data_IF_086632941058
#
_entry.id   IF_086632941058
#
_cell.length_a   1.000
_cell.length_b   1.000
_cell.length_c   1.000
_cell.angle_alpha   90.00
_cell.angle_beta   90.00
_cell.angle_gamma   90.00
#
_symmetry.space_group_name_H-M   'P 1'
#
loop_
_entity.id
_entity.type
_entity.pdbx_description
1 polymer ?
#
# COMPACT_ATOMS: atom_id res chain seq x y z
N UNK A 1 -70.85 -102.85 -39.43
CA UNK A 1 -69.65 -103.13 -38.69
C UNK A 1 -69.22 -101.89 -37.80
N UNK A 2 -68.80 -102.09 -36.62
CA UNK A 2 -68.81 -101.83 -35.06
C UNK A 2 -66.84 -101.86 -35.36
N UNK A 3 -66.98 -99.85 -34.67
CA UNK A 3 -65.81 -100.00 -34.26
C UNK A 3 -64.31 -100.79 -33.84
N UNK A 4 -62.98 -99.78 -33.79
CA UNK A 4 -62.08 -100.01 -32.95
C UNK A 4 -61.29 -98.88 -33.00
N UNK A 5 -61.02 -98.31 -31.87
CA UNK A 5 -60.23 -96.78 -32.06
C UNK A 5 -58.95 -97.60 -30.77
N UNK A 6 -57.45 -97.44 -31.23
CA UNK A 6 -56.35 -97.73 -30.20
C UNK A 6 -56.67 -96.40 -29.43
N UNK A 7 -56.24 -97.12 -28.31
CA UNK A 7 -55.25 -96.30 -26.98
C UNK A 7 -54.30 -96.25 -26.83
N UNK A 8 -53.45 -94.95 -26.67
CA UNK A 8 -52.07 -95.01 -26.26
C UNK A 8 -51.89 -94.82 -25.09
N UNK A 9 -51.18 -95.65 -24.61
CA UNK A 9 -50.96 -95.28 -23.31
C UNK A 9 -49.89 -93.63 -22.80
N UNK A 10 -50.30 -93.01 -22.26
CA UNK A 10 -49.29 -91.96 -21.84
C UNK A 10 -49.13 -92.07 -20.41
N UNK A 11 -47.70 -92.14 -19.97
CA UNK A 11 -47.00 -92.18 -18.31
C UNK A 11 -47.45 -91.15 -17.67
N UNK A 12 -48.06 -90.31 -16.99
CA UNK A 12 -48.15 -89.50 -16.23
C UNK A 12 -46.79 -88.87 -15.65
N UNK A 13 -46.13 -88.07 -16.13
CA UNK A 13 -45.20 -87.87 -15.06
C UNK A 13 -45.78 -86.68 -14.07
N UNK A 14 -45.45 -87.65 -12.87
CA UNK A 14 -45.76 -86.59 -11.62
C UNK A 14 -45.67 -85.04 -11.72
N UNK A 15 -45.25 -84.47 -10.84
CA UNK A 15 -44.91 -82.85 -10.51
C UNK A 15 -43.64 -82.66 -9.87
N UNK A 16 -42.50 -82.54 -10.84
CA UNK A 16 -41.54 -82.31 -9.73
C UNK A 16 -42.17 -81.26 -8.35
N UNK A 17 -41.67 -81.86 -7.28
CA UNK A 17 -41.33 -80.44 -6.14
C UNK A 17 -40.25 -80.02 -6.48
N UNK A 18 -40.68 -78.95 -6.87
CA UNK A 18 -39.75 -77.52 -6.60
C UNK A 18 -38.90 -77.34 -5.21
N UNK A 19 -37.87 -77.84 -4.88
CA UNK A 19 -37.22 -76.92 -3.87
C UNK A 19 -37.40 -75.50 -4.06
N UNK A 20 -37.74 -74.91 -3.04
CA UNK A 20 -37.96 -73.40 -3.21
C UNK A 20 -37.02 -72.88 -2.23
N UNK A 21 -35.71 -72.10 -3.64
CA UNK A 21 -34.55 -71.86 -2.66
C UNK A 21 -35.08 -70.55 -1.92
N UNK A 22 -34.01 -70.67 -0.48
CA UNK A 22 -34.26 -69.80 0.56
C UNK A 22 -33.87 -68.12 0.32
N UNK A 23 -34.54 -67.51 0.44
CA UNK A 23 -34.54 -66.28 0.32
C UNK A 23 -34.04 -65.10 1.34
N UNK A 24 -33.95 -63.99 0.72
CA UNK A 24 -32.63 -63.13 1.94
C UNK A 24 -33.48 -62.49 2.58
N UNK A 25 -33.50 -62.04 3.71
CA UNK A 25 -34.11 -60.65 4.88
C UNK A 25 -33.19 -59.55 4.55
N UNK A 26 -34.14 -58.45 3.61
CA UNK A 26 -33.11 -57.26 3.35
C UNK A 26 -33.75 -56.12 4.31
N UNK A 27 -33.39 -55.79 5.80
CA UNK A 27 -33.46 -54.82 6.76
C UNK A 27 -32.95 -53.57 6.81
N UNK A 28 -31.76 -53.44 6.46
CA UNK A 28 -30.83 -52.27 6.03
C UNK A 28 -30.08 -52.47 4.69
N UNK A 29 -29.78 -50.94 4.48
CA UNK A 29 -29.05 -50.80 3.53
C UNK A 29 -27.33 -51.22 3.93
N UNK A 30 -26.29 -51.28 3.13
CA UNK A 30 -24.98 -51.05 3.13
C UNK A 30 -24.58 -50.08 4.13
N UNK A 31 -23.24 -49.97 4.68
CA UNK A 31 -22.64 -48.48 5.32
C UNK A 31 -22.75 -47.43 4.45
N UNK A 32 -22.63 -46.50 5.01
CA UNK A 32 -23.18 -45.55 4.42
C UNK A 32 -24.11 -45.15 2.86
N UNK A 33 -25.10 -45.88 3.56
CA UNK A 33 -26.37 -46.28 2.49
C UNK A 33 -27.40 -46.54 3.09
N UNK A 34 -28.43 -46.68 2.28
CA UNK A 34 -29.93 -46.71 2.24
C UNK A 34 -30.56 -48.10 1.51
N UNK A 35 -31.83 -48.60 1.61
CA UNK A 35 -32.48 -49.46 0.71
C UNK A 35 -32.82 -48.51 -0.69
N UNK A 36 -32.72 -49.06 -1.72
CA UNK A 36 -33.87 -48.13 -2.56
C UNK A 36 -34.98 -48.47 -2.64
N UNK A 37 -35.88 -47.86 -3.93
CA UNK A 37 -37.30 -47.96 -3.62
C UNK A 37 -37.58 -49.35 -4.38
N UNK A 38 -37.23 -49.95 -5.05
CA UNK A 38 -37.28 -51.29 -5.92
C UNK A 38 -36.50 -52.06 -4.99
N UNK A 39 -36.07 -52.06 -3.71
CA UNK A 39 -36.02 -52.97 -2.45
C UNK A 39 -37.58 -53.32 -2.02
N UNK A 40 -37.47 -54.94 -1.71
CA UNK A 40 -38.92 -55.02 -0.77
C UNK A 40 -38.64 -54.45 0.43
N UNK A 41 -40.27 -53.64 0.50
CA UNK A 41 -40.35 -52.78 1.97
C UNK A 41 -41.34 -53.64 2.82
N UNK A 42 -42.12 -54.51 2.24
CA UNK A 42 -42.88 -55.76 3.21
C UNK A 42 -43.50 -56.61 2.50
N UNK A 43 -43.09 -58.10 2.45
CA UNK A 43 -42.20 -58.61 3.69
C UNK A 43 -40.96 -58.21 3.14
N UNK A 44 -39.52 -57.49 3.89
CA UNK A 44 -38.61 -57.34 3.55
C UNK A 44 -37.63 -58.83 3.35
N UNK A 45 -38.10 -59.19 2.60
CA UNK A 45 -37.79 -60.60 1.88
C UNK A 45 -37.43 -60.64 0.34
N UNK A 46 -36.02 -60.70 -0.08
CA UNK A 46 -35.79 -60.68 -1.56
C UNK A 46 -35.44 -62.32 -2.04
N UNK A 47 -35.97 -62.40 -2.90
CA UNK A 47 -36.22 -63.98 -3.62
C UNK A 47 -34.63 -64.52 -4.03
N UNK A 48 -34.29 -65.88 -3.90
CA UNK A 48 -33.12 -66.40 -4.77
C UNK A 48 -33.13 -66.12 -6.35
N UNK A 49 -31.95 -65.44 -6.30
CA UNK A 49 -31.48 -64.91 -7.90
C UNK A 49 -31.84 -63.66 -8.04
N UNK A 50 -32.97 -63.12 -7.29
CA UNK A 50 -33.50 -61.64 -7.23
C UNK A 50 -32.14 -60.34 -6.64
N UNK A 51 -32.20 -59.14 -7.37
CA UNK A 51 -31.30 -57.92 -7.16
C UNK A 51 -32.48 -57.03 -6.63
N UNK A 52 -31.95 -55.96 -5.53
CA UNK A 52 -32.17 -54.62 -6.21
C UNK A 52 -31.08 -53.68 -5.70
N UNK A 53 -31.36 -52.59 -6.21
CA UNK A 53 -30.48 -51.42 -5.90
C UNK A 53 -30.68 -50.02 -4.62
N UNK A 54 -29.56 -50.52 -4.37
CA UNK A 54 -29.49 -50.07 -2.62
C UNK A 54 -28.73 -48.12 -3.18
N UNK A 55 -28.95 -47.08 -2.65
CA UNK A 55 -29.18 -45.77 -2.88
C UNK A 55 -28.05 -45.08 -1.30
N UNK A 56 -26.68 -45.26 -1.81
CA UNK A 56 -25.67 -44.33 -0.85
C UNK A 56 -25.81 -43.42 -0.59
N UNK A 57 -25.14 -42.57 0.78
CA UNK A 57 -25.89 -41.21 1.39
C UNK A 57 -24.98 -40.01 0.24
N UNK A 58 -25.41 -38.97 0.48
CA UNK A 58 -24.42 -38.13 -0.47
C UNK A 58 -22.64 -37.97 0.11
N UNK A 59 -21.96 -37.79 -1.17
CA UNK A 59 -20.70 -38.32 -1.47
C UNK A 59 -19.86 -39.09 -1.42
N UNK A 60 -21.02 -40.48 -1.53
CA UNK A 60 -20.42 -41.95 -1.92
C UNK A 60 -21.01 -42.76 -2.66
N UNK A 61 -20.67 -42.85 -3.40
CA UNK A 61 -20.83 -44.02 -4.69
C UNK A 61 -20.83 -45.28 -4.81
N UNK A 62 -22.06 -46.16 -5.56
CA UNK A 62 -22.50 -46.76 -5.20
C UNK A 62 -21.64 -48.14 -5.78
N UNK A 63 -21.07 -48.82 -5.48
CA UNK A 63 -19.56 -50.39 -5.94
C UNK A 63 -20.67 -51.44 -5.55
N UNK A 64 -21.44 -52.06 -6.92
CA UNK A 64 -22.32 -53.65 -6.84
C UNK A 64 -23.68 -53.16 -7.32
N UNK A 65 -23.93 -54.02 -6.54
CA UNK A 65 -25.25 -54.45 -6.63
C UNK A 65 -26.19 -55.45 -5.21
N UNK A 66 -27.21 -55.19 -4.64
CA UNK A 66 -27.78 -55.89 -3.72
C UNK A 66 -28.15 -57.39 -4.25
N UNK A 67 -27.37 -58.33 -4.06
CA UNK A 67 -28.07 -60.23 -4.72
C UNK A 67 -28.33 -61.11 -3.92
N UNK A 68 -29.47 -61.73 -3.82
CA UNK A 68 -29.74 -63.07 -3.03
C UNK A 68 -29.13 -63.70 -3.97
N UNK A 69 -28.61 -64.83 -3.06
CA UNK A 69 -28.40 -66.25 -3.72
C UNK A 69 -28.06 -67.33 -2.77
N UNK A 70 -29.15 -68.24 -3.08
CA UNK A 70 -29.48 -69.20 -1.93
C UNK A 70 -30.19 -68.84 -0.58
N UNK A 71 -30.20 -67.52 -0.02
CA UNK A 71 -30.27 -67.23 1.09
C UNK A 71 -28.90 -65.95 1.88
N UNK A 72 -27.59 -66.60 0.67
CA UNK A 72 -26.89 -65.22 0.79
C UNK A 72 -27.25 -64.06 0.59
N UNK A 73 -26.74 -63.00 1.32
CA UNK A 73 -27.54 -61.72 0.67
C UNK A 73 -25.73 -61.17 0.59
N UNK A 74 -25.32 -60.84 -0.42
CA UNK A 74 -24.56 -60.05 -0.85
C UNK A 74 -25.15 -58.49 -1.08
N UNK A 75 -24.33 -57.72 0.32
CA UNK A 75 -24.26 -56.18 -0.01
C UNK A 75 -23.67 -55.39 -0.90
N UNK A 76 -24.06 -54.38 -1.60
CA UNK A 76 -23.02 -53.74 -2.25
C UNK A 76 -22.07 -52.91 -1.04
N UNK A 77 -21.19 -51.76 -1.58
CA UNK A 77 -20.14 -51.15 -1.01
C UNK A 77 -20.64 -49.70 -1.44
N UNK A 78 -20.38 -48.74 -0.40
CA UNK A 78 -20.72 -47.88 -0.76
C UNK A 78 -19.30 -46.93 -0.41
N UNK A 79 -18.67 -46.51 -1.87
CA UNK A 79 -16.92 -45.91 -1.56
C UNK A 79 -17.01 -44.55 -1.22
N UNK A 80 -16.34 -43.67 -0.64
CA UNK A 80 -16.29 -42.02 -0.76
C UNK A 80 -16.15 -42.06 -2.14
N UNK A 81 -16.55 -41.01 -2.59
CA UNK A 81 -16.91 -40.31 -3.85
C UNK A 81 -15.97 -39.66 -4.16
N UNK A 82 -14.90 -40.14 -5.99
CA UNK A 82 -13.98 -39.30 -5.80
C UNK A 82 -14.55 -37.99 -6.72
N UNK A 83 -13.19 -36.74 -6.94
CA UNK A 83 -13.98 -36.16 -7.76
C UNK A 83 -13.10 -35.71 -9.42
N UNK A 84 -13.78 -35.00 -10.11
CA UNK A 84 -13.79 -34.99 -11.53
C UNK A 84 -12.93 -33.98 -11.49
N UNK A 85 -11.46 -33.54 -12.09
CA UNK A 85 -10.45 -32.94 -11.56
C UNK A 85 -10.42 -31.77 -13.12
N UNK A 86 -10.68 -32.66 -14.40
CA UNK A 86 -10.73 -32.33 -15.59
C UNK A 86 -11.83 -31.01 -15.57
N UNK A 87 -12.69 -31.04 -15.10
CA UNK A 87 -13.59 -29.89 -14.94
C UNK A 87 -12.66 -29.42 -14.21
N UNK A 88 -12.13 -28.93 -13.10
CA UNK A 88 -11.63 -28.36 -12.68
C UNK A 88 -10.63 -27.28 -13.50
N UNK A 89 -10.12 -27.47 -14.39
CA UNK A 89 -9.05 -27.00 -15.42
C UNK A 89 -10.13 -25.95 -16.22
N UNK A 90 -11.74 -26.19 -16.31
CA UNK A 90 -12.63 -24.95 -16.91
C UNK A 90 -12.69 -23.95 -15.59
N UNK A 91 -12.65 -23.96 -14.49
CA UNK A 91 -12.76 -23.12 -13.70
C UNK A 91 -11.79 -22.60 -12.85
N UNK A 92 -10.04 -22.53 -13.46
CA UNK A 92 -9.37 -22.09 -12.68
C UNK A 92 -8.79 -21.50 -13.54
N UNK A 93 -8.97 -20.11 -13.75
CA UNK A 93 -7.93 -19.46 -15.16
C UNK A 93 -6.55 -19.89 -14.80
N UNK A 94 -5.51 -19.57 -16.11
CA UNK A 94 -4.14 -19.68 -15.94
C UNK A 94 -3.39 -21.10 -15.12
N UNK A 95 -4.54 -21.98 -15.89
CA UNK A 95 -3.79 -23.52 -15.23
C UNK A 95 -3.28 -23.87 -16.56
N UNK A 96 -1.93 -24.61 -16.63
CA UNK A 96 -1.51 -24.96 -17.98
C UNK A 96 -1.83 -26.23 -18.26
N UNK A 97 -1.35 -27.22 -16.89
CA UNK A 97 -1.31 -28.79 -17.27
C UNK A 97 -2.02 -29.09 -15.87
N UNK A 98 -2.35 -30.48 -15.90
CA UNK A 98 -2.69 -31.12 -14.56
C UNK A 98 -1.78 -31.41 -13.50
N UNK A 99 -0.02 -31.31 -13.86
CA UNK A 99 0.78 -31.51 -13.18
C UNK A 99 0.60 -32.97 -12.61
N UNK A 100 0.68 -33.27 -11.33
CA UNK A 100 0.55 -34.38 -10.78
C UNK A 100 -0.59 -34.81 -10.54
N UNK A 101 -2.11 -34.07 -10.58
CA UNK A 101 -3.41 -34.30 -10.69
C UNK A 101 -3.81 -35.38 -11.48
N UNK A 102 -4.27 -36.80 -11.61
CA UNK A 102 -5.29 -37.74 -11.97
C UNK A 102 -6.16 -36.56 -12.22
N UNK A 103 -7.09 -37.47 -13.71
CA UNK A 103 -8.47 -37.26 -14.18
C UNK A 103 -9.33 -37.27 -13.12
N UNK A 104 -9.22 -38.26 -12.13
CA UNK A 104 -10.19 -38.29 -11.45
C UNK A 104 -9.44 -38.47 -9.99
N UNK A 105 -9.45 -38.04 -8.93
CA UNK A 105 -8.72 -37.70 -7.53
C UNK A 105 -10.08 -38.42 -6.56
N UNK A 106 -8.91 -39.53 -5.73
CA UNK A 106 -9.80 -39.99 -4.56
C UNK A 106 -10.10 -39.11 -3.80
N UNK A 107 -11.78 -39.64 -3.16
CA UNK A 107 -11.81 -38.69 -1.91
C UNK A 107 -10.80 -38.84 -0.62
N UNK A 108 -10.35 -38.06 0.03
CA UNK A 108 -9.06 -37.49 0.94
C UNK A 108 -7.48 -37.13 0.41
N UNK A 109 -7.77 -37.49 -0.90
CA UNK A 109 -6.06 -36.96 -1.56
C UNK A 109 -6.26 -35.53 -1.94
N UNK A 110 -4.93 -35.01 -2.54
CA UNK A 110 -4.47 -33.86 -2.76
C UNK A 110 -3.52 -34.25 -3.97
N UNK A 111 -3.60 -33.13 -4.98
CA UNK A 111 -2.70 -32.78 -5.80
C UNK A 111 -2.22 -31.38 -6.21
N UNK A 112 -1.06 -31.28 -6.97
CA UNK A 112 -0.76 -29.92 -7.30
C UNK A 112 -0.89 -30.49 -9.30
N UNK A 113 -1.38 -29.00 -9.28
CA UNK A 113 -2.25 -28.58 -10.61
C UNK A 113 -0.58 -28.19 -11.26
N UNK A 114 -0.12 -28.08 -12.20
CA UNK A 114 1.08 -27.18 -13.11
C UNK A 114 0.24 -25.66 -13.90
N UNK A 115 0.83 -24.35 -12.94
CA UNK A 115 0.60 -22.96 -13.52
C UNK A 115 1.37 -22.77 -14.93
N UNK A 116 0.17 -21.88 -15.49
CA UNK A 116 1.00 -21.35 -16.97
C UNK A 116 2.23 -20.55 -16.16
N UNK A 117 3.08 -20.22 -17.63
CA UNK A 117 4.06 -19.41 -17.23
C UNK A 117 4.09 -18.16 -16.57
N UNK A 118 4.38 -17.61 -15.77
CA UNK A 118 4.65 -16.46 -14.43
C UNK A 118 3.36 -16.79 -13.32
N UNK A 119 2.76 -18.01 -13.32
CA UNK A 119 1.94 -18.10 -12.28
C UNK A 119 2.24 -19.15 -11.48
N UNK A 120 2.20 -18.88 -10.14
CA UNK A 120 2.15 -20.20 -8.79
C UNK A 120 1.05 -20.58 -8.40
N UNK A 121 0.88 -21.49 -8.24
CA UNK A 121 -0.28 -22.32 -7.05
C UNK A 121 -0.58 -21.47 -6.00
N UNK A 122 -1.45 -21.08 -5.35
CA UNK A 122 -2.09 -20.59 -3.90
C UNK A 122 -2.11 -22.22 -3.12
N UNK A 123 -2.30 -22.89 -3.98
CA UNK A 123 -2.25 -24.72 -3.04
C UNK A 123 -2.43 -25.69 -3.57
N UNK A 124 -2.91 -26.83 -3.45
CA UNK A 124 -3.55 -28.15 -3.92
C UNK A 124 -4.73 -27.98 -4.24
N UNK A 125 -5.37 -28.62 -5.03
CA UNK A 125 -6.11 -29.37 -5.25
C UNK A 125 -6.85 -30.61 -4.57
N UNK A 126 -7.83 -30.22 -3.83
CA UNK A 126 -8.15 -31.57 -2.41
C UNK A 126 -9.68 -32.34 -3.10
N UNK A 127 -9.97 -33.28 -2.73
CA UNK A 127 -11.06 -33.92 -2.78
C UNK A 127 -11.75 -34.62 -1.73
N UNK A 128 -12.58 -34.23 -0.86
CA UNK A 128 -13.47 -35.17 -0.07
C UNK A 128 -15.03 -35.26 -0.14
N UNK A 129 -15.35 -36.64 -0.64
CA UNK A 129 -16.63 -36.80 -0.62
C UNK A 129 -17.04 -36.25 -1.71
N UNK A 130 -16.82 -36.54 -2.76
CA UNK A 130 -16.49 -35.79 -4.12
C UNK A 130 -16.70 -34.19 -4.16
N UNK A 131 -16.77 -33.27 -3.55
CA UNK A 131 -16.33 -32.08 -2.97
C UNK A 131 -15.01 -31.74 -3.60
N UNK A 132 -14.83 -30.62 -4.47
CA UNK A 132 -13.05 -30.24 -5.24
C UNK A 132 -13.16 -29.27 -3.92
N UNK A 133 -12.28 -28.85 -3.93
CA UNK A 133 -11.45 -27.65 -3.23
C UNK A 133 -10.40 -27.43 -4.26
N UNK A 134 -10.65 -26.02 -4.73
CA UNK A 134 -9.35 -25.74 -5.95
C UNK A 134 -8.62 -24.29 -5.35
N UNK A 135 -7.39 -24.50 -6.20
CA UNK A 135 -6.32 -23.58 -5.89
C UNK A 135 -6.79 -22.59 -6.80
N UNK A 136 -6.24 -21.69 -6.83
CA UNK A 136 -5.80 -20.33 -8.11
C UNK A 136 -4.59 -20.01 -8.24
N UNK A 137 -4.13 -20.12 -9.48
CA UNK A 137 -2.85 -19.39 -10.16
C UNK A 137 -2.60 -17.82 -10.07
N UNK A 138 -1.64 -17.80 -9.26
CA UNK A 138 -1.61 -16.21 -9.05
C UNK A 138 -0.49 -16.03 -9.73
N UNK A 139 -0.42 -14.72 -10.25
CA UNK A 139 0.81 -14.14 -11.12
C UNK A 139 2.21 -14.29 -10.01
N UNK A 140 3.38 -14.94 -10.81
CA UNK A 140 4.62 -14.51 -10.09
C UNK A 140 5.59 -13.29 -10.24
N UNK A 141 4.57 -11.99 -10.03
CA UNK A 141 5.29 -10.88 -9.70
C UNK A 141 6.27 -10.39 -8.79
N UNK A 142 7.41 -11.01 -9.00
CA UNK A 142 8.48 -10.53 -8.48
C UNK A 142 8.61 -9.18 -9.05
N UNK A 143 8.37 -7.72 -8.77
CA UNK A 143 8.54 -6.74 -9.18
C UNK A 143 10.23 -6.51 -9.40
N UNK A 144 10.63 -6.67 -10.46
CA UNK A 144 11.80 -6.49 -11.18
C UNK A 144 12.48 -5.31 -9.41
N UNK A 145 13.58 -5.95 -9.29
CA UNK A 145 14.16 -4.84 -8.56
C UNK A 145 14.49 -3.65 -9.01
N UNK A 146 14.43 -2.71 -8.72
CA UNK A 146 14.49 -1.59 -9.17
C UNK A 146 15.97 -1.14 -8.64
N UNK A 147 16.81 -0.24 -9.47
CA UNK A 147 18.44 0.21 -8.83
C UNK A 147 18.17 1.24 -7.68
N UNK A 148 19.05 1.58 -6.48
CA UNK A 148 18.79 2.50 -5.79
C UNK A 148 18.78 3.78 -6.93
N UNK A 149 18.08 5.04 -5.85
CA UNK A 149 17.47 5.96 -6.58
C UNK A 149 16.53 6.32 -7.93
N UNK A 150 15.81 4.87 -8.17
CA UNK A 150 14.74 4.48 -8.75
C UNK A 150 13.71 3.75 -8.07
N UNK A 151 12.40 4.14 -8.22
CA UNK A 151 11.14 3.76 -7.55
C UNK A 151 10.18 2.81 -8.76
N UNK A 152 9.28 2.01 -8.25
CA UNK A 152 8.39 1.34 -9.39
C UNK A 152 7.20 2.32 -9.38
N UNK A 153 6.86 2.42 -10.86
CA UNK A 153 5.40 2.73 -11.14
C UNK A 153 3.83 1.90 -10.75
N UNK A 154 3.20 2.22 -9.87
CA UNK A 154 2.23 1.56 -10.33
C UNK A 154 1.14 1.67 -10.69
N UNK A 155 0.73 0.89 -11.75
CA UNK A 155 -0.12 0.75 -12.54
C UNK A 155 0.00 0.57 -14.39
N UNK A 156 1.36 0.38 -14.51
CA UNK A 156 1.42 -0.46 -15.62
C UNK A 156 1.30 -2.22 -15.48
N UNK A 157 0.25 -2.63 -16.70
CA UNK A 157 -0.19 -3.82 -16.55
C UNK A 157 1.52 -4.27 -17.07
N UNK A 158 1.99 -5.31 -16.08
CA UNK A 158 2.75 -6.39 -17.06
C UNK A 158 2.58 -7.62 -17.80
N UNK A 159 2.29 -6.26 -18.80
CA UNK A 159 1.73 -7.21 -20.03
C UNK A 159 3.08 -7.51 -20.26
N UNK A 160 3.74 -8.43 -20.53
CA UNK A 160 5.05 -8.86 -21.50
C UNK A 160 6.27 -9.12 -21.42
N UNK A 161 6.95 -9.19 -20.04
CA UNK A 161 8.44 -9.67 -19.92
C UNK A 161 9.12 -10.48 -20.55
N UNK A 162 9.17 -10.91 -21.91
CA UNK A 162 9.49 -11.74 -22.63
C UNK A 162 10.59 -11.34 -23.44
N UNK A 163 10.91 -10.15 -23.53
CA UNK A 163 12.06 -9.46 -24.11
C UNK A 163 13.22 -8.69 -22.90
N UNK A 164 14.22 -9.43 -22.97
CA UNK A 164 15.04 -9.51 -22.16
C UNK A 164 16.13 -8.17 -22.42
N UNK A 165 15.86 -7.14 -22.08
CA UNK A 165 16.03 -5.41 -22.23
C UNK A 165 14.96 -4.15 -21.30
N UNK A 166 14.40 -5.10 -21.03
CA UNK A 166 13.51 -4.40 -19.92
C UNK A 166 13.40 -4.03 -18.54
N UNK A 167 14.58 -4.58 -18.20
CA UNK A 167 14.84 -4.41 -16.81
C UNK A 167 14.63 -2.76 -16.14
N UNK A 168 14.35 -1.46 -17.05
CA UNK A 168 15.17 -0.52 -17.11
C UNK A 168 13.22 0.17 -17.40
N UNK A 169 12.41 -0.14 -18.30
CA UNK A 169 11.45 0.49 -18.46
C UNK A 169 10.05 0.65 -17.50
N UNK A 170 10.04 0.12 -16.14
CA UNK A 170 8.93 0.09 -15.16
C UNK A 170 9.89 0.65 -13.87
N UNK A 171 11.12 1.11 -14.04
CA UNK A 171 11.78 2.00 -13.18
C UNK A 171 11.82 3.71 -13.13
N UNK A 172 11.43 4.24 -12.83
CA UNK A 172 11.25 5.92 -12.68
C UNK A 172 12.22 6.74 -11.52
N UNK A 173 12.96 7.76 -11.57
CA UNK A 173 14.04 7.86 -11.01
C UNK A 173 13.14 8.43 -9.55
N UNK A 174 13.34 8.10 -8.57
CA UNK A 174 12.91 9.27 -7.54
C UNK A 174 13.11 11.06 -7.70
N UNK A 175 11.93 11.31 -7.76
CA UNK A 175 11.14 12.93 -7.65
C UNK A 175 12.35 13.13 -7.03
N UNK A 176 12.22 14.81 -7.46
CA UNK A 176 13.12 15.82 -5.78
C UNK A 176 12.14 15.69 -4.76
N UNK A 177 13.40 16.19 -3.76
CA UNK A 177 13.21 16.01 -2.58
C UNK A 177 12.68 14.60 -1.81
N UNK A 178 12.79 13.53 -3.03
CA UNK A 178 13.14 12.32 -2.29
C UNK A 178 14.19 10.73 -2.90
N UNK A 179 14.87 10.26 -1.76
CA UNK A 179 16.15 9.45 -2.08
C UNK A 179 15.29 7.74 -2.37
N UNK A 180 16.44 7.06 -2.66
CA UNK A 180 16.44 5.33 -2.31
C UNK A 180 18.43 4.51 -2.49
N UNK A 181 17.77 4.16 -0.97
CA UNK A 181 19.30 3.71 -0.87
C UNK A 181 19.76 2.06 -1.36
N UNK A 182 18.46 1.74 -1.05
CA UNK A 182 18.86 0.04 -1.66
C UNK A 182 17.92 -0.25 -2.88
N UNK A 183 18.18 -1.16 -3.21
CA UNK A 183 17.90 -1.75 -4.65
C UNK A 183 16.52 -2.65 -4.09
N UNK A 184 15.47 -2.67 -4.86
CA UNK A 184 14.26 -3.04 -4.38
C UNK A 184 13.52 -2.70 -5.07
N UNK A 185 11.52 -2.97 -4.92
CA UNK A 185 10.54 -2.91 -5.73
C UNK A 185 10.18 -1.87 -5.10
N UNK A 186 10.19 -1.61 -3.64
CA UNK A 186 9.30 -0.58 -3.04
C UNK A 186 10.22 1.39 -3.53
N UNK A 187 9.08 1.93 -3.13
CA UNK A 187 9.11 3.35 -3.31
C UNK A 187 10.07 4.15 -3.10
N UNK A 188 10.23 5.54 -3.19
CA UNK A 188 11.60 6.52 -2.74
C UNK A 188 11.12 6.89 -1.14
N UNK A 189 12.10 6.77 -0.97
CA UNK A 189 11.80 7.95 0.55
C UNK A 189 12.09 9.30 0.54
N UNK A 190 10.74 9.71 1.22
CA UNK A 190 10.66 11.44 1.26
C UNK A 190 12.17 11.80 1.77
N UNK A 191 12.43 12.83 1.41
CA UNK A 191 13.85 14.00 2.64
C UNK A 191 12.68 14.28 3.63
N UNK A 192 13.66 14.82 4.60
CA UNK A 192 13.09 15.48 5.88
C UNK A 192 12.11 16.72 5.07
N UNK A 193 11.06 17.32 6.37
CA UNK A 193 10.62 18.40 5.70
C UNK A 193 11.72 19.77 5.77
N UNK A 194 10.84 20.03 4.60
CA UNK A 194 12.15 21.40 4.28
C UNK A 194 13.02 20.78 3.77
N UNK A 195 13.43 19.63 3.59
CA UNK A 195 14.87 19.72 2.41
C UNK A 195 14.30 19.01 0.79
N UNK A 196 15.56 19.24 -0.03
CA UNK A 196 15.37 18.57 -1.42
C UNK A 196 16.42 17.80 -1.57
N UNK A 197 16.24 16.97 -2.61
CA UNK A 197 17.34 16.37 -3.57
C UNK A 197 16.91 16.62 -4.90
N UNK A 198 18.19 15.79 -5.80
CA UNK A 198 17.71 16.18 -6.90
C UNK A 198 17.27 14.66 -7.32
N UNK A 199 16.55 14.41 -8.48
CA UNK A 199 16.38 13.58 -9.00
C UNK A 199 17.04 12.69 -9.30
N UNK A 200 16.74 11.19 -8.80
CA UNK A 200 17.08 10.19 -8.86
C UNK A 200 18.36 9.92 -7.72
N UNK A 201 17.95 10.82 -6.65
CA UNK A 201 19.18 10.48 -5.28
C UNK A 201 18.38 8.84 -5.15
N UNK A 202 19.83 8.50 -4.28
CA UNK A 202 20.14 7.57 -3.98
C UNK A 202 20.59 7.70 -2.14
N UNK A 203 20.79 8.42 -1.37
CA UNK A 203 21.55 8.55 -0.31
C UNK A 203 20.69 10.03 0.45
N UNK A 204 20.37 9.35 1.76
CA UNK A 204 19.90 10.72 2.44
C UNK A 204 20.98 12.01 2.41
N UNK A 205 21.78 12.02 2.39
CA UNK A 205 22.83 12.85 2.38
C UNK A 205 23.05 13.58 0.99
N UNK A 206 22.15 13.25 0.33
CA UNK A 206 21.66 13.71 -1.02
C UNK A 206 20.69 14.74 -0.92
N UNK A 207 19.82 14.76 0.52
CA UNK A 207 19.29 15.79 0.78
C UNK A 207 19.10 16.99 1.58
N UNK A 208 19.04 18.25 0.92
CA UNK A 208 19.59 19.47 1.70
C UNK A 208 18.79 20.22 1.76
N UNK A 209 18.81 21.39 2.96
CA UNK A 209 17.52 21.85 3.54
C UNK A 209 17.15 23.16 2.11
N UNK A 210 16.39 23.49 2.19
CA UNK A 210 15.98 24.60 1.54
C UNK A 210 16.92 25.66 2.09
N UNK A 211 17.03 27.15 1.37
CA UNK A 211 17.43 28.32 1.42
C UNK A 211 16.99 28.75 2.82
N UNK A 212 15.75 28.64 3.40
CA UNK A 212 15.06 29.40 4.73
C UNK A 212 15.02 28.29 5.73
N UNK A 213 15.96 27.37 5.36
CA UNK A 213 15.84 26.13 6.53
C UNK A 213 17.42 25.98 6.76
N UNK A 214 18.06 25.87 8.07
CA UNK A 214 19.51 24.73 8.64
C UNK A 214 19.17 23.89 9.15
N UNK A 215 20.45 22.62 8.60
CA UNK A 215 20.22 21.79 8.88
C UNK A 215 20.35 21.20 10.18
N UNK A 216 19.92 20.35 10.88
CA UNK A 216 20.24 19.56 11.94
C UNK A 216 20.86 18.33 11.82
N UNK A 217 21.89 17.93 12.57
CA UNK A 217 22.61 16.20 11.78
C UNK A 217 22.50 15.77 13.18
N UNK A 218 22.43 14.25 13.56
CA UNK A 218 22.59 13.49 14.05
C UNK A 218 23.85 13.46 14.87
N UNK A 219 24.29 13.08 15.64
CA UNK A 219 25.72 13.65 17.03
C UNK A 219 26.60 12.25 16.13
N UNK A 220 26.07 11.10 15.71
CA UNK A 220 26.38 9.84 15.84
C UNK A 220 26.45 9.36 14.20
N UNK A 221 25.80 9.51 13.19
CA UNK A 221 25.52 9.39 11.71
C UNK A 221 26.28 10.39 10.90
N UNK A 222 26.23 11.68 11.57
CA UNK A 222 25.83 13.16 10.66
C UNK A 222 25.09 13.42 9.34
N UNK A 223 23.64 12.20 9.79
CA UNK A 223 22.67 12.13 8.86
C UNK A 223 21.86 13.60 9.33
N UNK A 224 21.34 13.74 7.67
CA UNK A 224 20.40 15.38 8.33
C UNK A 224 19.49 14.70 8.85
N UNK A 225 19.20 14.73 10.22
CA UNK A 225 17.62 14.53 11.04
C UNK A 225 17.01 15.40 10.78
N UNK A 226 16.55 16.70 10.47
CA UNK A 226 15.75 17.39 10.37
C UNK A 226 16.61 19.00 9.36
N UNK A 227 15.52 19.66 9.06
CA UNK A 227 15.50 21.25 8.60
C UNK A 227 15.01 21.94 9.61
N UNK A 228 15.53 22.93 9.98
CA UNK A 228 14.54 23.94 11.07
C UNK A 228 14.46 25.70 10.55
N UNK A 229 13.59 25.84 10.64
CA UNK A 229 13.19 26.92 9.92
C UNK A 229 14.04 28.00 10.59
N UNK A 230 15.02 29.03 9.64
CA UNK A 230 15.43 30.30 9.97
C UNK A 230 14.64 30.88 10.32
N UNK A 231 14.56 32.34 11.20
CA UNK A 231 13.55 33.14 11.86
C UNK A 231 12.99 33.54 10.74
N UNK A 232 11.73 34.38 10.77
CA UNK A 232 10.63 34.93 9.91
C UNK A 232 11.81 36.29 9.02
N UNK A 233 11.79 35.74 8.10
CA UNK A 233 12.39 37.11 6.68
C UNK A 233 13.78 36.88 6.37
N UNK A 234 13.94 35.57 7.23
CA UNK A 234 15.81 35.45 7.12
C UNK A 234 16.00 33.97 6.02
N UNK A 235 17.27 33.90 5.60
CA UNK A 235 17.59 32.71 4.87
C UNK A 235 19.13 32.27 4.81
N UNK A 236 19.61 31.24 4.32
CA UNK A 236 20.69 30.82 4.73
C UNK A 236 21.54 31.63 3.36
N UNK A 237 22.76 31.59 3.09
CA UNK A 237 23.23 32.26 1.79
C UNK A 237 24.07 31.41 0.91
N UNK A 238 23.60 30.27 1.22
CA UNK A 238 24.36 28.86 0.42
C UNK A 238 23.33 27.53 0.57
N UNK A 239 22.55 27.63 0.91
CA UNK A 239 21.39 26.54 1.14
C UNK A 239 22.59 25.17 2.32
N UNK A 240 23.35 25.53 2.74
CA UNK A 240 23.92 24.59 3.42
C UNK A 240 24.46 25.06 4.95
N UNK A 241 23.78 25.47 5.82
CA UNK A 241 23.41 26.27 7.09
C UNK A 241 23.45 25.01 7.80
N UNK A 242 24.44 25.14 8.65
CA UNK A 242 24.08 24.14 9.88
C UNK A 242 23.94 24.49 11.47
N UNK A 243 23.22 25.90 11.75
CA UNK A 243 22.91 26.53 12.70
C UNK A 243 22.23 27.62 12.32
N UNK A 244 21.71 28.00 13.80
CA UNK A 244 21.40 29.84 13.66
C UNK A 244 21.73 30.64 13.02
N UNK A 245 23.16 30.51 13.34
CA UNK A 245 23.95 31.62 13.14
C UNK A 245 23.71 31.57 11.79
N UNK A 246 23.94 30.66 10.97
CA UNK A 246 23.82 30.61 9.42
C UNK A 246 22.67 31.37 8.71
N UNK A 247 21.76 31.71 9.72
CA UNK A 247 20.17 32.39 9.14
C UNK A 247 20.95 33.38 9.48
N UNK A 248 20.90 34.54 7.59
CA UNK A 248 21.02 36.29 7.53
C UNK A 248 19.74 36.54 6.96
N UNK A 249 19.17 37.58 7.60
CA UNK A 249 17.95 38.63 6.65
C UNK A 249 18.24 38.56 5.48
N UNK A 250 16.72 38.26 4.89
CA UNK A 250 16.64 38.67 3.30
C UNK A 250 17.09 39.98 2.92
N UNK A 251 16.94 40.08 1.59
CA UNK A 251 17.48 41.53 1.31
C UNK A 251 16.09 42.70 1.50
N UNK A 252 16.12 43.38 2.43
CA UNK A 252 15.14 44.87 2.81
C UNK A 252 14.61 44.62 3.64
N UNK A 253 15.22 43.32 4.88
CA UNK A 253 14.63 42.97 6.38
C UNK A 253 15.84 43.41 7.41
N UNK A 254 15.50 43.97 8.44
CA UNK A 254 16.56 44.23 9.14
C UNK A 254 16.65 42.99 10.69
N UNK A 255 17.89 42.79 10.75
CA UNK A 255 18.11 41.77 12.17
C UNK A 255 17.74 42.47 13.98
N UNK A 256 17.19 42.02 14.20
CA UNK A 256 16.74 41.73 15.57
C UNK A 256 17.17 40.97 16.51
N UNK A 257 18.47 40.99 17.57
CA UNK A 257 18.80 42.05 17.89
C UNK A 257 20.08 42.70 16.97
N UNK A 258 20.10 44.19 17.18
CA UNK A 258 20.83 44.57 16.35
C UNK A 258 22.24 44.45 16.29
N UNK A 259 22.34 43.77 17.74
CA UNK A 259 23.92 43.11 17.96
C UNK A 259 24.20 41.84 17.18
N UNK A 260 25.44 41.71 16.84
CA UNK A 260 25.48 40.57 15.92
C UNK A 260 26.17 39.46 16.91
N UNK A 261 26.46 39.72 17.87
CA UNK A 261 26.90 38.64 18.74
C UNK A 261 25.77 37.73 19.80
N UNK A 262 24.79 38.33 19.16
CA UNK A 262 23.31 37.32 19.58
C UNK A 262 22.80 36.88 18.94
N UNK A 263 22.18 35.97 19.33
CA UNK A 263 21.53 35.00 17.81
C UNK A 263 19.96 35.93 17.70
N UNK A 264 19.94 35.63 16.11
CA UNK A 264 19.17 36.03 15.24
C UNK A 264 17.59 35.65 16.19
N UNK A 265 17.14 36.76 16.25
CA UNK A 265 15.65 36.52 16.83
C UNK A 265 14.00 36.39 15.58
N UNK A 266 14.88 37.71 14.78
CA UNK A 266 13.78 37.76 13.81
C UNK A 266 14.33 39.12 12.90
N UNK A 267 14.06 39.15 11.43
CA UNK A 267 14.11 39.75 10.58
C UNK A 267 13.17 40.59 10.16
N UNK A 268 12.89 41.84 10.77
CA UNK A 268 11.79 42.91 10.69
C UNK A 268 12.20 43.52 9.50
N UNK A 269 11.00 44.11 8.83
CA UNK A 269 11.11 44.83 8.16
C UNK A 269 11.28 46.44 8.56
N UNK A 270 12.07 47.29 8.23
CA UNK A 270 12.34 48.81 8.42
C UNK A 270 11.59 49.14 8.94
N UNK A 271 11.50 50.44 10.24
CA UNK A 271 10.84 51.29 10.73
C UNK A 271 10.63 52.53 10.08
N UNK A 272 9.55 52.97 9.06
CA UNK A 272 9.75 54.42 9.20
C UNK A 272 9.84 55.41 10.20
N UNK A 273 10.76 55.84 9.88
CA UNK A 273 11.22 57.32 11.05
C UNK A 273 10.44 57.70 11.67
N UNK A 274 9.35 58.40 12.50
CA UNK A 274 8.37 58.70 12.79
C UNK A 274 9.61 60.36 13.41
N UNK A 275 9.43 60.81 12.53
CA UNK A 275 10.60 62.54 12.81
C UNK A 275 9.73 63.36 13.86
N UNK A 276 7.95 63.66 13.99
CA UNK A 276 7.53 63.57 14.70
C UNK A 276 7.91 63.44 16.71
N UNK A 277 7.99 61.96 16.72
CA UNK A 277 8.83 61.38 17.80
C UNK A 277 9.61 61.26 18.11
N UNK A 278 10.88 61.56 17.17
CA UNK A 278 11.94 61.78 17.48
C UNK A 278 11.94 63.75 17.93
N UNK A 279 11.56 64.68 17.78
CA UNK A 279 11.36 65.47 18.21
C UNK A 279 11.00 66.14 19.26
N UNK A 280 9.81 64.94 19.43
CA UNK A 280 9.59 65.31 20.82
C UNK A 280 10.37 64.63 22.37
N UNK A 281 10.84 63.52 21.27
CA UNK A 281 11.71 62.82 22.08
C UNK A 281 12.97 63.21 22.61
N UNK A 282 13.78 63.87 21.77
CA UNK A 282 14.63 65.11 21.53
C UNK A 282 14.77 66.08 22.55
N UNK A 283 13.44 66.11 22.94
CA UNK A 283 13.33 67.69 23.87
C UNK A 283 14.30 68.63 23.42
N UNK A 284 14.23 69.25 22.49
CA UNK A 284 15.73 69.81 22.36
C UNK A 284 15.44 71.48 22.90
N UNK A 285 15.95 72.15 23.94
CA UNK A 285 15.81 73.18 25.08
C UNK A 285 16.42 74.64 23.83
N UNK A 286 15.23 75.54 23.82
CA UNK A 286 15.74 76.76 22.87
C UNK A 286 14.41 77.47 22.19
N UNK A 287 14.49 79.03 22.38
CA UNK A 287 13.49 79.64 22.00
C UNK A 287 12.79 79.35 20.78
N UNK A 288 11.34 79.15 20.44
CA UNK A 288 11.13 78.81 19.25
C UNK A 288 12.11 79.50 17.84
N UNK A 289 12.12 80.44 18.14
CA UNK A 289 12.94 81.17 16.64
C UNK A 289 14.75 80.53 16.21
N UNK A 290 15.05 79.88 17.58
CA UNK A 290 16.37 78.72 17.02
C UNK A 290 16.12 77.07 17.07
N UNK A 291 14.90 77.22 17.73
CA UNK A 291 14.42 75.86 17.35
C UNK A 291 14.98 74.56 16.06
N UNK A 292 15.15 73.40 15.86
CA UNK A 292 16.07 72.96 14.74
C UNK A 292 14.76 72.63 13.67
N UNK A 293 14.55 72.86 12.66
CA UNK A 293 13.92 72.96 11.58
C UNK A 293 14.77 71.70 10.75
N UNK A 294 12.76 71.78 10.12
CA UNK A 294 13.24 70.20 9.31
C UNK A 294 13.87 70.28 7.90
N UNK A 295 14.55 71.35 7.36
CA UNK A 295 15.39 71.47 6.45
C UNK A 295 14.93 70.59 5.21
N UNK A 296 16.43 69.49 4.78
CA UNK A 296 15.67 68.51 3.87
C UNK A 296 14.45 67.67 4.00
N UNK A 297 14.64 67.12 5.53
CA UNK A 297 13.36 66.32 5.54
C UNK A 297 11.94 66.69 5.53
N UNK A 298 12.23 67.96 5.36
CA UNK A 298 10.60 68.93 5.01
C UNK A 298 10.45 68.11 3.55
N UNK A 299 11.14 67.59 3.04
CA UNK A 299 10.54 67.04 1.40
C UNK A 299 9.64 65.43 1.77
N UNK A 300 9.18 65.46 3.43
CA UNK A 300 9.08 64.32 3.74
C UNK A 300 7.61 64.61 4.51
N UNK A 301 7.59 65.91 4.75
CA UNK A 301 6.15 66.48 5.35
C UNK A 301 5.28 66.04 4.85
N UNK A 302 4.90 65.59 3.98
CA UNK A 302 3.56 65.33 3.82
C UNK A 302 3.14 63.49 3.93
N UNK A 303 3.94 63.08 4.29
CA UNK A 303 3.92 62.04 5.65
C UNK A 303 4.21 61.73 6.68
N UNK A 304 5.49 62.86 7.20
CA UNK A 304 5.90 62.64 8.31
C UNK A 304 6.50 61.41 9.13
N UNK A 305 6.83 60.25 8.06
CA UNK A 305 7.92 59.48 7.84
C UNK A 305 8.90 59.58 7.04
N UNK A 306 10.37 59.48 7.25
CA UNK A 306 11.27 59.41 6.52
C UNK A 306 11.84 57.65 6.10
N UNK A 307 11.41 56.96 4.71
CA UNK A 307 11.84 56.11 4.89
C UNK A 307 12.83 55.32 5.04
N UNK A 308 13.06 54.41 5.80
CA UNK A 308 14.43 53.50 5.73
C UNK A 308 15.42 53.46 4.73
N UNK A 309 16.65 53.21 5.01
CA UNK A 309 17.99 53.78 4.23
C UNK A 309 18.31 55.05 3.66
N UNK A 310 17.11 56.09 3.80
CA UNK A 310 17.75 57.44 3.84
C UNK A 310 18.07 58.69 4.58
N UNK A 311 18.59 59.48 4.35
CA UNK A 311 19.13 60.22 4.80
C UNK A 311 18.48 61.43 4.38
N UNK A 312 18.48 62.46 5.69
CA UNK A 312 18.15 63.65 5.06
C UNK A 312 18.62 64.28 6.48
N UNK A 313 18.87 65.57 5.89
CA UNK A 313 19.24 66.69 6.99
C UNK A 313 18.35 68.22 7.40
N UNK A 314 18.27 67.82 8.94
CA UNK A 314 17.95 69.05 9.66
C UNK A 314 18.32 70.49 9.81
N UNK A 315 17.82 71.60 9.72
CA UNK A 315 18.94 72.74 9.50
C UNK A 315 18.28 73.36 10.95
N UNK A 316 19.40 74.10 11.25
CA UNK A 316 19.68 75.90 12.34
C UNK A 316 19.91 76.64 11.30
N UNK A 317 19.19 78.20 12.48
CA UNK A 317 19.58 79.18 11.80
C UNK A 317 20.96 79.50 11.75
N UNK A 318 21.48 80.89 10.88
CA UNK A 318 22.62 80.44 10.70
C UNK A 318 23.10 81.25 12.08
N UNK A 319 24.09 80.29 11.96
CA UNK A 319 25.06 80.99 13.53
C UNK A 319 24.54 80.28 14.77
N UNK A 320 23.50 79.54 14.85
CA UNK A 320 23.37 78.68 15.71
C UNK A 320 23.55 76.98 15.54
N UNK A 321 23.69 76.08 16.70
CA UNK A 321 23.89 74.94 16.73
C UNK A 321 22.55 73.85 17.58
N UNK A 322 22.36 72.81 16.92
CA UNK A 322 21.47 72.08 17.94
C UNK A 322 22.41 71.85 19.26
N UNK A 323 21.14 71.86 20.39
CA UNK A 323 22.28 71.21 21.87
C UNK A 323 20.73 70.55 22.65
N UNK A 324 21.44 69.26 22.85
CA UNK A 324 20.71 68.10 23.35
C UNK A 324 20.28 68.28 25.04
N UNK A 325 19.40 69.13 25.68
CA UNK A 325 19.27 69.58 26.99
C UNK A 325 20.75 69.48 27.68
N UNK A 326 21.15 69.51 29.31
CA UNK A 326 21.81 69.93 29.80
C UNK A 326 23.31 69.76 29.32
N UNK A 327 23.59 69.06 28.02
CA UNK A 327 24.59 68.77 28.43
C UNK A 327 25.10 70.06 26.59
N UNK A 328 26.38 70.85 27.22
CA UNK A 328 26.79 72.19 26.34
C UNK A 328 27.92 72.06 25.48
N UNK A 329 27.98 70.86 25.26
CA UNK A 329 29.53 70.23 24.63
C UNK A 329 28.95 68.82 23.38
N UNK A 330 27.64 68.35 24.03
CA UNK A 330 27.06 67.63 22.88
C UNK A 330 26.76 68.16 21.39
N UNK A 331 27.45 68.06 20.71
CA UNK A 331 27.06 68.45 19.47
C UNK A 331 25.90 67.40 18.45
N UNK A 332 24.77 67.77 18.77
CA UNK A 332 23.45 66.28 17.68
C UNK A 332 23.58 66.54 16.25
N UNK A 333 23.78 65.57 15.70
CA UNK A 333 24.37 65.49 14.11
C UNK A 333 23.30 65.95 13.61
N UNK A 334 23.23 66.83 12.70
CA UNK A 334 22.18 67.02 12.14
C UNK A 334 21.75 66.52 10.60
N UNK A 335 22.19 65.30 10.54
CA UNK A 335 22.12 64.14 9.31
C UNK A 335 21.40 63.07 10.58
N UNK A 336 20.35 62.42 10.03
CA UNK A 336 19.15 61.96 10.09
C UNK A 336 19.39 60.45 9.18
N UNK A 337 19.92 59.74 9.85
CA UNK A 337 19.91 58.56 9.11
C UNK A 337 18.65 57.12 9.41
N UNK A 338 17.81 57.06 8.55
CA UNK A 338 16.78 56.20 9.24
C UNK A 338 17.35 54.52 9.40
N UNK A 339 17.04 54.25 9.83
CA UNK A 339 17.56 52.48 9.84
C UNK A 339 16.47 51.69 10.23
#
# INVERSE_FOLDING_TARGET
VVAAALAGWALAAGPAGGASMPSCSVTRGPENGRLGADCPQEPHNLSSGSSCQALCDDGYDLQGVMVCDNGNLRLPVCIPAGCNVSEALELVDNVADLGSCPEQLESGEECEPLCGPNYDASGNFSCLLGNLTTMECTSHWMPVPCPAGFEFEDGMDALNVHNRSVASAVCTPCPSAEYKPEVGPGPCKKCPAGANSNIGSHFLADCSCNATFFAQFEAETFALESCVPCPNNSQVVSGSGTSLEDCTCQTGFMREPKDDSLSLLVCRPPYNCNLTAFFNYANLTGPQQHQLKMGTCAAYEAGQFVPSGKNCHLLCDTGTGPQLGTDIFGAVDLELMCE
#
